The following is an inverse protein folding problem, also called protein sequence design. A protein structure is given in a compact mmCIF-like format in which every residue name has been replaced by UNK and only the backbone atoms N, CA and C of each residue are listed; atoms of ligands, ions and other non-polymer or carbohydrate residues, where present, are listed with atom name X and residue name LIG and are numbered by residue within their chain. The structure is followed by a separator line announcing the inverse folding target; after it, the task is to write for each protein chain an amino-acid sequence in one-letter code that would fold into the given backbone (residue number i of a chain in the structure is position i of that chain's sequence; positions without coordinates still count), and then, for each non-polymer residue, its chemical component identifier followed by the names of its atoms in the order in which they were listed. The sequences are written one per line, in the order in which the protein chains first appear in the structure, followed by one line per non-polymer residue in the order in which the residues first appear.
data_IF_855781055502
#
_entry.id   IF_855781055502
#
_cell.length_a   1.000
_cell.length_b   1.000
_cell.length_c   1.000
_cell.angle_alpha   90.00
_cell.angle_beta   90.00
_cell.angle_gamma   90.00
#
_symmetry.space_group_name_H-M   'P 1'
#
loop_
_entity.id
_entity.type
_entity.pdbx_description
1 polymer ?
#
# COMPACT_ATOMS: atom_id res chain seq x y z
N UNK A 1 20.67 16.68 -27.60
CA UNK A 1 20.38 15.28 -26.36
C UNK A 1 19.72 15.25 -26.34
N UNK A 2 19.14 14.11 -26.92
CA UNK A 2 17.78 13.68 -26.58
C UNK A 2 18.05 12.88 -25.25
N UNK A 3 16.68 13.22 -24.28
CA UNK A 3 16.46 12.73 -23.28
C UNK A 3 16.00 11.34 -23.37
N UNK A 4 16.43 10.24 -23.47
CA UNK A 4 16.13 9.15 -23.08
C UNK A 4 15.49 8.93 -22.21
N UNK A 5 14.27 9.23 -21.97
CA UNK A 5 13.45 8.97 -20.95
C UNK A 5 12.91 6.84 -20.83
N UNK A 6 13.63 6.51 -20.06
CA UNK A 6 13.78 4.92 -20.08
C UNK A 6 12.51 4.75 -18.77
N UNK A 7 11.24 4.71 -19.39
CA UNK A 7 10.38 4.85 -18.53
C UNK A 7 10.22 3.19 -17.63
N UNK A 8 11.32 3.57 -17.00
CA UNK A 8 11.10 2.10 -15.34
C UNK A 8 10.34 2.91 -14.36
N UNK A 9 8.49 3.32 -14.80
CA UNK A 9 7.60 3.96 -13.87
C UNK A 9 7.39 3.49 -12.59
N UNK A 10 8.60 3.82 -11.70
CA UNK A 10 8.68 3.46 -10.10
C UNK A 10 7.64 3.94 -9.59
N UNK A 11 7.05 2.95 -8.57
CA UNK A 11 6.36 2.72 -7.67
C UNK A 11 6.96 2.92 -6.38
N UNK A 12 6.38 3.94 -5.42
CA UNK A 12 7.24 3.64 -4.41
C UNK A 12 5.97 3.69 -3.39
N UNK A 13 6.34 3.65 -1.96
CA UNK A 13 5.13 3.43 -1.05
C UNK A 13 5.65 4.13 0.61
N UNK A 14 5.30 5.17 0.73
CA UNK A 14 6.16 5.77 2.00
C UNK A 14 4.94 5.36 2.99
N UNK A 15 5.47 4.58 4.32
CA UNK A 15 4.68 4.99 5.38
C UNK A 15 5.02 4.82 6.63
N UNK A 16 4.16 4.76 7.76
CA UNK A 16 4.19 4.61 9.33
C UNK A 16 3.94 3.86 9.96
N UNK A 17 4.37 2.57 10.25
CA UNK A 17 3.37 1.08 10.99
C UNK A 17 3.47 1.50 13.07
N UNK A 18 2.46 2.11 13.42
CA UNK A 18 2.03 2.36 14.42
C UNK A 18 1.29 1.02 15.15
N UNK A 19 1.88 0.18 16.08
CA UNK A 19 1.80 -0.29 17.15
C UNK A 19 1.31 0.13 18.14
N UNK A 20 0.04 -0.11 19.00
CA UNK A 20 -0.47 0.54 20.49
C UNK A 20 -0.04 0.03 21.10
N UNK A 21 1.24 -0.56 21.31
CA UNK A 21 1.38 -1.42 22.52
C UNK A 21 2.81 -0.67 22.92
N UNK A 22 2.75 -1.27 24.66
CA UNK A 22 4.56 -1.31 25.01
C UNK A 22 5.46 -1.57 24.11
N UNK A 23 5.38 -2.47 23.40
CA UNK A 23 6.15 -3.56 22.91
C UNK A 23 6.17 -3.00 20.92
N UNK A 24 6.12 -1.82 20.95
CA UNK A 24 6.12 -1.17 19.66
C UNK A 24 7.12 -1.80 19.03
N UNK A 25 8.58 -1.06 19.23
CA UNK A 25 9.81 -1.24 18.79
C UNK A 25 10.17 -2.25 18.46
N UNK A 26 9.56 -3.37 18.95
CA UNK A 26 10.28 -4.94 19.02
C UNK A 26 8.90 -5.64 17.86
N UNK A 27 7.62 -4.83 17.86
CA UNK A 27 6.75 -5.34 16.74
C UNK A 27 7.16 -4.76 15.28
N UNK A 28 7.82 -3.27 15.47
CA UNK A 28 8.19 -2.57 14.30
C UNK A 28 9.95 -3.88 13.63
N UNK A 29 10.11 -3.70 14.75
CA UNK A 29 11.82 -3.80 14.04
C UNK A 29 11.44 -5.39 13.47
N UNK A 30 10.57 -6.45 14.13
CA UNK A 30 10.40 -7.89 13.73
C UNK A 30 9.87 -7.84 12.11
N UNK A 31 8.86 -6.89 11.94
CA UNK A 31 8.36 -6.93 10.66
C UNK A 31 9.13 -6.49 9.34
N UNK A 32 10.20 -5.74 9.80
CA UNK A 32 11.40 -4.89 8.77
C UNK A 32 12.26 -6.11 8.87
N UNK A 33 12.30 -7.42 9.77
CA UNK A 33 13.51 -8.44 9.38
C UNK A 33 12.90 -9.44 8.75
N UNK A 34 11.56 -9.94 9.17
CA UNK A 34 10.86 -11.93 8.68
C UNK A 34 10.15 -11.12 7.48
N UNK A 35 9.97 -9.73 6.90
CA UNK A 35 9.23 -9.37 5.28
C UNK A 35 10.75 -9.34 4.53
N UNK A 36 10.41 -10.45 3.62
CA UNK A 36 11.25 -10.56 2.47
C UNK A 36 11.16 -9.03 1.91
N UNK A 37 12.15 -8.06 1.58
CA UNK A 37 12.38 -7.25 1.07
C UNK A 37 13.46 -6.76 0.08
N UNK A 38 13.41 -8.06 -0.33
CA UNK A 38 14.84 -8.53 -1.68
C UNK A 38 14.65 -7.22 -3.14
N UNK A 39 13.29 -7.52 -3.25
CA UNK A 39 12.57 -7.11 -4.26
C UNK A 39 12.78 -5.49 -4.15
N UNK A 40 12.53 -4.92 -3.18
CA UNK A 40 12.79 -3.26 -3.21
C UNK A 40 13.72 -2.75 -2.67
N UNK A 41 13.87 -1.78 -3.28
CA UNK A 41 14.68 -0.70 -2.25
C UNK A 41 13.99 0.12 -1.30
N UNK A 42 14.75 0.53 -0.27
CA UNK A 42 13.88 0.54 1.25
C UNK A 42 15.13 1.63 2.53
N UNK A 43 14.64 2.81 2.70
CA UNK A 43 14.85 3.52 3.42
C UNK A 43 14.05 3.97 4.62
N UNK A 44 14.45 3.91 5.53
CA UNK A 44 14.24 4.07 7.20
C UNK A 44 14.67 5.77 8.08
N UNK A 45 13.20 6.13 8.15
CA UNK A 45 13.85 7.62 8.64
C UNK A 45 13.22 7.44 10.30
N UNK A 46 12.92 8.44 11.02
CA UNK A 46 12.38 8.60 12.47
C UNK A 46 11.00 8.71 12.24
N UNK A 47 10.49 8.85 11.04
CA UNK A 47 9.21 9.30 10.52
C UNK A 47 8.56 8.27 9.77
N UNK A 48 8.92 7.55 9.60
CA UNK A 48 8.38 6.26 7.74
C UNK A 48 9.44 5.77 7.21
N UNK A 49 9.16 4.89 6.92
CA UNK A 49 9.67 4.08 5.92
C UNK A 49 9.41 4.08 5.01
N UNK A 50 10.20 4.23 3.76
CA UNK A 50 9.87 4.84 2.33
C UNK A 50 10.29 3.30 1.55
N UNK A 51 9.56 2.72 0.27
CA UNK A 51 10.02 1.17 -0.05
C UNK A 51 9.91 2.08 -1.35
N UNK A 52 10.48 1.36 -2.58
CA UNK A 52 10.98 1.94 -3.71
C UNK A 52 10.94 0.61 -4.83
N UNK A 53 9.41 0.56 -6.36
CA UNK A 53 10.18 -1.08 -6.92
C UNK A 53 9.64 -0.93 -7.95
N UNK A 54 9.09 -2.03 -8.32
CA UNK A 54 7.60 -2.31 -9.75
C UNK A 54 6.55 -2.20 -8.17
N UNK A 55 5.68 -1.73 -8.85
CA UNK A 55 3.99 -1.75 -8.12
C UNK A 55 3.43 -2.87 -7.12
N UNK A 56 3.68 -4.37 -7.82
CA UNK A 56 3.31 -5.69 -7.33
C UNK A 56 4.10 -5.92 -6.26
N UNK A 57 5.35 -5.61 -6.04
CA UNK A 57 6.42 -5.68 -5.00
C UNK A 57 6.08 -4.90 -4.16
N UNK A 58 5.69 -4.00 -4.50
CA UNK A 58 5.29 -2.59 -3.49
C UNK A 58 4.17 -3.04 -2.78
N UNK A 59 3.31 -2.89 -3.63
CA UNK A 59 1.85 -3.97 -2.24
C UNK A 59 2.15 -4.89 -2.02
N UNK A 60 2.97 -6.15 -2.69
CA UNK A 60 2.98 -7.52 -1.57
C UNK A 60 3.99 -6.94 -0.14
N UNK A 61 4.91 -6.11 -0.28
CA UNK A 61 5.94 -5.64 0.61
C UNK A 61 5.15 -5.23 1.99
N UNK A 62 4.18 -4.35 1.64
CA UNK A 62 3.40 -2.98 2.15
C UNK A 62 2.30 -4.30 2.93
N UNK A 63 1.51 -5.13 2.35
CA UNK A 63 0.85 -5.78 2.99
C UNK A 63 1.41 -6.98 4.11
N UNK A 64 2.38 -7.08 3.54
CA UNK A 64 3.52 -8.41 4.28
C UNK A 64 3.77 -8.19 5.77
N UNK A 65 4.38 -6.68 5.49
CA UNK A 65 4.40 -5.84 7.10
C UNK A 65 3.11 -5.71 7.76
N UNK A 66 2.19 -5.30 7.35
CA UNK A 66 1.15 -5.18 8.24
C UNK A 66 0.20 -5.91 8.44
N UNK A 67 0.30 -7.78 7.79
CA UNK A 67 -0.24 -8.90 8.22
C UNK A 67 1.14 -9.05 9.25
N UNK A 68 2.35 -9.30 9.74
CA UNK A 68 2.85 -9.37 10.34
C UNK A 68 2.65 -8.89 11.45
N UNK A 69 2.81 -7.35 11.29
CA UNK A 69 2.36 -6.47 12.90
C UNK A 69 1.30 -6.90 13.15
N UNK A 70 0.17 -7.30 12.57
CA UNK A 70 -1.50 -7.59 13.19
C UNK A 70 -1.38 -8.80 13.36
N UNK A 71 -0.49 -9.83 12.98
CA UNK A 71 -0.99 -11.41 13.62
C UNK A 71 -0.26 -11.19 15.15
N UNK A 72 0.49 -10.17 15.37
CA UNK A 72 0.63 -10.02 17.29
C UNK A 72 -0.46 -10.28 18.07
N UNK A 73 -1.75 -9.92 17.38
CA UNK A 73 -3.00 -9.59 17.92
C UNK A 73 -2.88 -8.22 18.24
N UNK A 74 -1.82 -7.58 18.59
CA UNK A 74 -2.25 -5.66 19.28
C UNK A 74 -2.73 -5.08 17.87
N UNK A 75 -3.40 -4.21 18.98
CA UNK A 75 -3.73 -3.32 17.93
C UNK A 75 -2.63 -2.39 17.27
N UNK A 76 -3.02 -2.74 15.90
CA UNK A 76 -1.71 -1.88 14.62
C UNK A 76 -2.89 -0.88 13.97
N UNK A 77 -2.15 0.18 13.32
CA UNK A 77 -2.85 0.85 12.64
C UNK A 77 -1.33 1.04 11.59
N UNK A 78 -1.38 1.02 10.11
CA UNK A 78 -0.68 1.92 9.07
C UNK A 78 -1.30 2.92 8.12
N UNK A 79 -0.58 3.97 7.95
CA UNK A 79 -0.58 5.10 7.23
C UNK A 79 0.47 5.23 6.57
N UNK A 80 -0.46 5.41 4.91
CA UNK A 80 0.99 5.63 4.02
C UNK A 80 0.38 6.06 2.95
N UNK A 81 1.34 6.75 1.72
CA UNK A 81 0.69 7.01 0.22
C UNK A 81 1.66 6.28 -0.57
N UNK A 82 0.70 5.67 -1.52
CA UNK A 82 1.77 5.41 -2.55
C UNK A 82 2.36 6.45 -3.51
N UNK A 83 2.90 6.06 -4.08
CA UNK A 83 2.77 7.38 -5.53
C UNK A 83 3.89 6.82 -6.46
N UNK A 84 3.13 7.07 -7.63
CA UNK A 84 4.01 7.01 -8.94
C UNK A 84 4.25 7.59 -10.54
N UNK A 85 4.95 8.32 -10.83
CA UNK A 85 5.27 8.97 -11.65
C UNK A 85 5.15 10.64 -11.36
N UNK A 86 6.04 10.94 -10.08
CA UNK A 86 6.23 12.06 -9.70
C UNK A 86 7.13 13.13 -10.68
N UNK A 87 6.45 14.01 -10.98
CA UNK A 87 7.70 15.31 -11.86
C UNK A 87 9.34 15.33 -11.21
N UNK A 88 10.17 14.78 -11.49
CA UNK A 88 11.78 14.78 -10.81
C UNK A 88 11.91 13.90 -10.38
N UNK A 89 10.96 12.81 -10.48
CA UNK A 89 11.33 11.63 -9.39
C UNK A 89 12.78 11.41 -9.87
N UNK A 90 13.77 10.54 -8.94
CA UNK A 90 14.94 9.93 -9.42
C UNK A 90 14.90 8.53 -10.18
N UNK A 91 15.54 8.31 -11.19
CA UNK A 91 16.16 6.86 -11.54
C UNK A 91 17.09 6.21 -11.02
N UNK A 92 17.08 6.92 -9.42
CA UNK A 92 18.26 5.73 -8.94
C UNK A 92 16.90 5.38 -7.65
N UNK A 93 17.85 4.91 -6.57
CA UNK A 93 16.76 4.70 -5.37
C UNK A 93 15.89 3.14 -5.49
N UNK A 94 15.96 2.76 -6.30
CA UNK A 94 15.24 1.49 -7.13
C UNK A 94 15.66 -0.20 -7.10
N UNK A 95 14.65 -0.28 -6.66
CA UNK A 95 14.95 -2.13 -7.37
C UNK A 95 14.10 -2.38 -8.40
N UNK A 96 14.37 -2.52 -9.63
CA UNK A 96 13.79 -2.72 -10.86
C UNK A 96 13.89 -4.49 -11.43
N UNK A 97 13.57 -5.59 -10.24
CA UNK A 97 13.99 -6.63 -11.10
C UNK A 97 13.63 -7.17 -11.90
N UNK A 98 13.79 -7.81 -12.78
CA UNK A 98 13.00 -8.24 -13.97
C UNK A 98 11.64 -9.57 -13.78
N UNK A 99 11.99 -10.27 -12.67
CA UNK A 99 10.78 -11.54 -12.30
C UNK A 99 9.49 -10.43 -11.61
N UNK A 100 8.68 -11.26 -11.88
CA UNK A 100 7.57 -10.78 -11.10
C UNK A 100 7.14 -11.61 -9.76
N UNK A 101 7.86 -11.88 -9.60
CA UNK A 101 8.15 -13.07 -8.44
C UNK A 101 7.69 -12.44 -6.60
N UNK A 102 6.49 -12.77 -6.55
CA UNK A 102 5.70 -11.92 -5.26
C UNK A 102 6.83 -12.98 -4.42
N UNK A 103 7.42 -12.26 -3.25
CA UNK A 103 8.23 -13.52 -2.23
C UNK A 103 7.78 -13.52 -1.00
N UNK A 104 6.53 -12.80 -0.43
CA UNK A 104 6.09 -12.88 0.67
C UNK A 104 4.47 -13.33 0.57
N UNK A 105 4.08 -13.64 -0.86
CA UNK A 105 2.68 -13.94 -0.98
C UNK A 105 2.17 -14.90 0.20
N UNK A 106 3.24 -16.16 -0.28
CA UNK A 106 2.55 -17.51 0.26
C UNK A 106 2.44 -17.49 2.09
N UNK A 107 3.13 -16.86 2.40
CA UNK A 107 3.01 -16.63 4.07
C UNK A 107 1.60 -15.10 4.66
N UNK A 108 2.08 -14.46 3.38
CA UNK A 108 0.60 -13.21 3.65
C UNK A 108 -0.71 -14.04 3.32
N UNK A 109 -0.97 -15.21 2.48
CA UNK A 109 -2.03 -16.22 2.31
C UNK A 109 -2.78 -16.50 3.54
N UNK A 110 -1.50 -17.57 3.90
CA UNK A 110 -1.62 -18.47 5.35
C UNK A 110 -1.95 -17.09 6.72
N UNK A 111 -2.37 -16.10 6.49
CA UNK A 111 -2.91 -15.19 7.64
C UNK A 111 -4.11 -14.94 7.31
N UNK A 112 -4.91 -15.10 7.97
CA UNK A 112 -6.44 -14.83 8.16
C UNK A 112 -6.61 -13.54 8.79
N UNK A 113 -6.67 -12.04 8.38
CA UNK A 113 -6.55 -10.98 9.66
C UNK A 113 -8.06 -9.86 8.86
N UNK A 114 -8.78 -9.79 9.66
CA UNK A 114 -9.67 -8.63 9.42
C UNK A 114 -9.06 -7.10 9.79
N UNK A 115 -9.37 -6.61 9.03
CA UNK A 115 -9.25 -4.79 9.20
C UNK A 115 -9.92 -4.15 8.61
N UNK A 116 -10.04 -2.27 8.97
CA UNK A 116 -10.83 -1.56 8.44
C UNK A 116 -9.77 -0.61 7.29
N UNK A 117 -10.00 -0.06 6.30
CA UNK A 117 -8.85 0.50 5.54
C UNK A 117 -9.66 2.13 5.35
N UNK A 118 -9.41 3.18 5.23
CA UNK A 118 -9.96 4.20 4.23
C UNK A 118 -8.83 4.59 3.31
N UNK A 119 -8.81 5.01 2.00
CA UNK A 119 -8.41 5.06 1.07
C UNK A 119 -8.85 6.55 0.09
N UNK A 120 -7.53 7.35 -0.47
CA UNK A 120 -8.40 8.15 -0.72
C UNK A 120 -7.44 8.58 -2.27
N UNK A 121 -7.91 8.22 -3.65
CA UNK A 121 -7.11 8.46 -4.80
C UNK A 121 -6.80 9.60 -5.32
N UNK A 122 -5.49 10.15 -5.72
CA UNK A 122 -5.35 11.51 -6.45
C UNK A 122 -5.04 11.01 -7.82
N UNK A 123 -5.47 11.44 -8.95
CA UNK A 123 -4.93 11.45 -10.38
C UNK A 123 -4.44 12.96 -10.63
N UNK A 124 -3.15 13.13 -10.52
CA UNK A 124 -2.90 14.46 -10.36
C UNK A 124 -2.32 15.45 -12.08
N UNK A 125 -2.95 16.80 -11.66
CA UNK A 125 -2.69 17.08 -13.15
C UNK A 125 -3.83 17.27 -13.96
N UNK A 126 -5.12 16.38 -13.74
CA UNK A 126 -6.29 16.43 -14.82
C UNK A 126 -7.51 17.22 -13.67
N UNK A 127 -8.18 18.01 -14.92
CA UNK A 127 -9.47 18.13 -14.75
C UNK A 127 -10.37 16.98 -14.76
N UNK A 128 -10.67 15.91 -14.64
CA UNK A 128 -11.76 14.74 -15.17
C UNK A 128 -11.50 13.99 -13.89
N UNK A 129 -10.64 14.18 -12.62
CA UNK A 129 -9.85 13.42 -12.20
C UNK A 129 -11.03 12.76 -11.24
N UNK A 130 -11.80 13.51 -10.52
CA UNK A 130 -13.31 12.92 -10.63
C UNK A 130 -13.79 11.68 -11.27
N UNK A 131 -14.25 11.64 -11.88
CA UNK A 131 -14.72 10.56 -13.26
C UNK A 131 -13.80 9.75 -12.69
N UNK A 132 -12.28 9.78 -12.75
CA UNK A 132 -11.46 8.58 -12.96
C UNK A 132 -11.13 8.01 -11.15
N UNK A 133 -11.82 8.58 -10.26
CA UNK A 133 -11.85 8.22 -9.15
C UNK A 133 -13.26 7.30 -8.99
N UNK A 134 -14.25 7.88 -9.39
CA UNK A 134 -15.63 7.18 -9.56
C UNK A 134 -15.26 5.86 -10.95
N UNK A 135 -14.76 5.63 -11.72
CA UNK A 135 -14.48 4.74 -12.49
C UNK A 135 -13.60 3.46 -11.48
N UNK A 136 -13.61 4.15 -10.75
CA UNK A 136 -12.20 3.00 -9.32
C UNK A 136 -13.39 2.75 -8.53
N UNK A 137 -14.67 3.30 -8.29
CA UNK A 137 -15.42 2.90 -7.29
C UNK A 137 -16.15 1.27 -7.37
N UNK A 138 -15.90 0.86 -8.19
CA UNK A 138 -16.60 -0.82 -8.26
C UNK A 138 -15.49 -1.35 -8.12
N UNK A 139 -14.95 -1.43 -6.83
CA UNK A 139 -14.44 -2.21 -6.12
C UNK A 139 -15.19 -3.23 -5.28
N UNK A 140 -16.30 -2.94 -5.40
CA UNK A 140 -16.94 -4.54 -5.46
C UNK A 140 -17.19 -5.75 -6.16
N UNK A 141 -15.95 -5.37 -7.13
CA UNK A 141 -15.91 -6.89 -8.03
C UNK A 141 -14.99 -7.57 -7.13
N UNK A 142 -13.97 -7.13 -6.39
CA UNK A 142 -13.24 -7.83 -5.29
C UNK A 142 -14.03 -8.41 -4.45
N UNK A 143 -14.25 -9.80 -4.47
CA UNK A 143 -15.20 -10.26 -3.97
C UNK A 143 -14.23 -10.16 -2.15
N UNK A 144 -14.69 -10.02 -1.17
CA UNK A 144 -14.13 -9.89 0.11
C UNK A 144 -13.82 -8.76 1.01
N UNK A 145 -14.21 -7.88 0.08
CA UNK A 145 -14.21 -6.49 0.81
C UNK A 145 -15.85 -5.99 0.77
N UNK A 146 -16.20 -5.33 2.04
CA UNK A 146 -17.20 -4.37 2.27
C UNK A 146 -16.61 -3.00 1.87
N UNK A 147 -17.32 -2.59 0.79
CA UNK A 147 -17.07 -1.20 0.54
C UNK A 147 -18.08 0.13 0.95
N UNK A 148 -18.02 1.54 1.92
CA UNK A 148 -18.94 2.38 2.26
C UNK A 148 -18.14 3.65 2.10
N UNK A 149 -19.13 4.72 2.23
CA UNK A 149 -18.38 5.80 2.00
C UNK A 149 -17.98 6.34 3.27
N UNK A 150 -16.98 7.19 3.48
CA UNK A 150 -16.64 7.97 4.53
C UNK A 150 -16.23 9.63 3.78
N UNK A 151 -16.36 10.67 4.41
CA UNK A 151 -16.01 11.87 4.37
C UNK A 151 -14.40 11.68 3.66
N UNK A 152 -14.31 12.43 2.45
CA UNK A 152 -12.66 12.28 1.94
C UNK A 152 -12.00 11.44 1.37
N UNK A 153 -13.05 10.30 2.00
CA UNK A 153 -12.26 8.82 1.45
C UNK A 153 -13.32 7.42 1.58
N UNK A 154 -12.66 6.54 0.45
CA UNK A 154 -13.49 5.32 0.92
C UNK A 154 -13.16 4.61 1.59
N UNK A 155 -14.51 3.50 2.44
CA UNK A 155 -13.82 2.75 3.31
C UNK A 155 -13.99 1.60 3.01
N UNK A 156 -13.09 0.52 3.48
CA UNK A 156 -12.91 -0.70 2.91
C UNK A 156 -13.23 -1.67 3.83
N UNK A 157 -13.81 -2.71 4.74
CA UNK A 157 -13.46 -4.12 5.61
C UNK A 157 -13.69 -5.17 4.97
N UNK A 158 -13.00 -6.27 5.53
CA UNK A 158 -12.62 -6.88 5.12
C UNK A 158 -10.94 -8.15 5.73
N UNK A 159 -11.23 -8.80 4.63
CA UNK A 159 -9.37 -9.74 4.93
C UNK A 159 -8.50 -8.46 4.43
N UNK A 160 -7.56 -8.51 5.07
CA UNK A 160 -6.40 -7.71 4.36
C UNK A 160 -5.47 -7.73 3.23
N UNK A 161 -6.09 -9.50 2.89
CA UNK A 161 -5.22 -9.94 1.48
C UNK A 161 -6.09 -9.40 0.58
N UNK A 162 -7.67 -9.21 0.46
CA UNK A 162 -8.60 -8.68 -0.29
C UNK A 162 -9.32 -7.39 -0.26
N UNK A 163 -8.02 -6.61 0.85
CA UNK A 163 -8.20 -5.01 0.82
C UNK A 163 -7.09 -4.90 0.12
N UNK A 164 -6.02 -4.98 0.35
CA UNK A 164 -4.81 -4.88 -0.72
C UNK A 164 -4.33 -4.65 -2.24
N UNK A 165 -5.48 -6.51 -2.72
CA UNK A 165 -5.67 -6.41 -3.49
C UNK A 165 -6.49 -5.45 -4.39
N UNK A 166 -7.30 -4.54 -4.03
CA UNK A 166 -8.41 -3.75 -3.84
C UNK A 166 -7.76 -2.45 -4.34
N UNK A 167 -7.17 -2.01 -3.11
CA UNK A 167 -6.28 -1.17 -3.52
C UNK A 167 -5.17 -0.96 -4.66
N UNK A 168 -4.64 -2.19 -4.68
CA UNK A 168 -3.60 -2.26 -5.78
C UNK A 168 -4.42 -2.05 -7.13
N UNK A 169 -5.19 -3.36 -7.75
CA UNK A 169 -6.10 -2.79 -8.69
C UNK A 169 -6.42 -1.84 -8.89
N UNK A 170 -7.25 -0.25 -7.65
CA UNK A 170 -7.77 0.64 -8.05
C UNK A 170 -6.41 1.41 -8.37
N UNK A 171 -4.96 1.47 -8.05
CA UNK A 171 -4.31 2.12 -8.28
C UNK A 171 -3.76 1.96 -9.80
N UNK A 172 -3.44 0.88 -9.73
CA UNK A 172 -2.82 0.16 -11.23
C UNK A 172 -3.90 1.06 -12.20
N UNK A 173 -4.99 0.46 -12.12
CA UNK A 173 -6.21 0.80 -13.51
C UNK A 173 -5.85 2.77 -13.67
N UNK A 174 -5.71 3.31 -12.70
CA UNK A 174 -5.65 4.56 -12.38
C UNK A 174 -4.27 5.48 -13.20
N UNK A 175 -3.53 4.32 -12.93
CA UNK A 175 -1.31 4.55 -13.36
C UNK A 175 -1.87 4.44 -14.80
N UNK A 176 -2.63 3.16 -15.15
CA UNK A 176 -2.29 3.16 -16.82
C UNK A 176 -2.67 4.36 -18.01
N UNK A 177 -3.59 5.35 -17.40
CA UNK A 177 -4.32 6.28 -17.94
C UNK A 177 -3.88 7.91 -17.32
N UNK A 178 -3.39 7.69 -16.31
CA UNK A 178 -2.89 9.13 -15.77
C UNK A 178 -1.50 8.85 -15.18
N UNK A 179 -0.64 10.00 -15.39
CA UNK A 179 0.65 10.37 -15.81
C UNK A 179 1.60 10.06 -13.77
N UNK A 180 0.80 11.04 -12.81
CA UNK A 180 1.19 11.44 -11.93
C UNK A 180 -0.10 10.75 -11.13
N UNK A 181 -0.08 9.42 -10.04
CA UNK A 181 -1.05 9.63 -9.64
C UNK A 181 -0.46 9.25 -7.90
N UNK A 182 -1.19 9.66 -7.57
CA UNK A 182 -0.91 9.05 -5.52
C UNK A 182 -2.15 8.58 -4.92
N UNK A 183 -2.00 7.41 -3.70
CA UNK A 183 -3.17 6.94 -3.15
C UNK A 183 -2.77 7.18 -1.80
N UNK A 184 -3.64 7.85 -0.69
CA UNK A 184 -3.10 7.46 0.36
C UNK A 184 -4.22 6.47 1.33
N UNK A 185 -4.05 5.81 2.49
CA UNK A 185 -4.05 4.76 3.06
C UNK A 185 -4.31 4.77 4.48
N UNK A 186 -5.01 4.22 5.28
CA UNK A 186 -5.06 4.35 6.84
C UNK A 186 -5.45 3.11 6.96
N UNK A 187 -5.36 2.36 7.11
CA UNK A 187 -5.68 0.53 7.73
C UNK A 187 -5.36 -0.03 9.08
N UNK A 188 -6.06 -0.49 9.75
CA UNK A 188 -6.31 -0.81 11.04
C UNK A 188 -6.71 -1.82 11.37
N UNK A 189 -5.98 -3.20 11.81
CA UNK A 189 -6.26 -4.34 12.69
C UNK A 189 -6.92 -4.78 14.30
N UNK A 190 -7.11 -5.36 14.76
CA UNK A 190 -7.31 -5.52 16.47
C UNK A 190 -7.70 -4.50 16.95
N UNK A 191 -8.26 -3.39 16.28
CA UNK A 191 -9.32 -2.09 16.85
C UNK A 191 -9.56 -2.68 18.21
N UNK A 192 -9.75 -2.22 19.57
CA UNK A 192 -10.46 -2.04 20.63
C UNK A 192 -11.92 -2.23 20.50
N UNK A 193 -12.47 -1.25 19.88
CA UNK A 193 -13.50 -0.74 18.83
C UNK A 193 -14.70 -2.04 17.96
N UNK A 194 -14.10 -2.67 17.73
CA UNK A 194 -14.34 -3.97 17.12
C UNK A 194 -14.98 -4.93 17.79
N UNK A 195 -14.63 -4.99 19.60
CA UNK A 195 -15.12 -5.94 20.21
C UNK A 195 -16.05 -5.59 20.79
N UNK A 196 -16.92 -4.38 20.81
CA UNK A 196 -17.93 -3.48 21.41
C UNK A 196 -19.14 -3.58 20.52
#
# INVERSE_FOLDING_TARGET
MTNICSTSRITGCQFTLFPMSSDFVDIILSTLEEVDTSKVWKETDDVTTCIRGKSIHIFDVTKAIFLHAAKTGEHVAMSGTFSIGCPGDSSGDVYMEESDKLMNESNSNSLKQQAGCKFSLYPLGREDYMDKIYEQIDLSKNTGVQVSHSHYATRLDGDVNDIFSALQQSFDNVREVVSHVTMTFTISANSPSNKG
#
